data_IF_366013717854
#
_entry.id   IF_366013717854
#
_cell.length_a   1.000
_cell.length_b   1.000
_cell.length_c   1.000
_cell.angle_alpha   90.00
_cell.angle_beta   90.00
_cell.angle_gamma   90.00
#
_symmetry.space_group_name_H-M   'P 1'
#
loop_
_entity.id
_entity.type
_entity.pdbx_description
1 polymer ?
#
# COMPACT_ATOMS: atom_id res chain seq x y z
N UNK A 1 16.58 23.38 -0.76
CA UNK A 1 16.74 21.65 -1.27
C UNK A 1 16.16 21.45 -2.71
N UNK A 2 16.73 20.69 -3.40
CA UNK A 2 16.35 20.33 -5.10
C UNK A 2 14.92 20.48 -4.59
N UNK A 3 14.30 21.18 -6.02
CA UNK A 3 12.71 20.56 -6.34
C UNK A 3 12.35 18.91 -6.42
N UNK A 4 11.21 18.56 -5.22
CA UNK A 4 10.64 17.43 -6.09
C UNK A 4 10.55 16.87 -7.03
N UNK A 5 10.57 15.37 -7.41
CA UNK A 5 10.71 14.85 -8.83
C UNK A 5 9.00 14.08 -8.18
N UNK A 6 7.86 14.23 -9.46
CA UNK A 6 6.86 13.30 -9.90
C UNK A 6 7.44 12.13 -10.96
N UNK A 7 7.46 11.00 -10.38
CA UNK A 7 7.92 9.97 -10.88
C UNK A 7 7.20 8.45 -11.30
N UNK A 8 6.95 7.86 -12.37
CA UNK A 8 6.26 6.32 -11.80
C UNK A 8 7.30 5.76 -10.46
N UNK A 9 6.33 5.07 -9.88
CA UNK A 9 7.02 4.93 -8.23
C UNK A 9 6.31 4.22 -7.47
N UNK A 10 6.28 3.29 -6.52
CA UNK A 10 6.32 2.54 -5.41
C UNK A 10 6.64 3.14 -4.29
N UNK A 11 6.49 3.75 -3.17
CA UNK A 11 6.84 4.58 -2.09
C UNK A 11 5.65 3.30 -0.76
N UNK A 12 6.53 2.70 0.34
CA UNK A 12 6.30 2.91 1.66
C UNK A 12 6.69 2.99 2.65
N UNK A 13 5.80 3.89 3.90
CA UNK A 13 6.15 4.30 5.24
C UNK A 13 7.01 3.03 5.64
N UNK A 14 7.99 2.59 6.32
CA UNK A 14 9.04 1.62 6.89
C UNK A 14 8.55 0.86 8.20
N UNK A 15 7.74 1.73 8.77
CA UNK A 15 7.08 1.52 10.30
C UNK A 15 5.84 1.97 10.71
N UNK A 16 4.67 1.82 9.43
CA UNK A 16 3.30 1.74 9.34
C UNK A 16 2.85 0.55 9.97
N UNK A 17 1.22 0.41 10.86
CA UNK A 17 0.36 -0.23 10.96
C UNK A 17 -0.41 -0.57 10.12
N UNK A 18 -0.47 0.58 8.90
CA UNK A 18 -1.64 0.22 7.66
C UNK A 18 -1.08 0.36 6.72
N UNK A 19 -1.53 0.07 5.65
CA UNK A 19 -1.16 0.34 4.17
C UNK A 19 -2.08 1.02 3.28
N UNK A 20 -1.64 1.41 2.04
CA UNK A 20 -2.36 2.46 0.89
C UNK A 20 -1.43 1.64 -0.12
N UNK A 21 -2.10 0.60 -0.57
CA UNK A 21 -1.51 -0.68 -1.91
C UNK A 21 -2.56 -0.37 -2.57
N UNK A 22 -4.03 -0.12 -2.73
CA UNK A 22 -4.42 0.06 -4.01
C UNK A 22 -4.45 2.04 -4.38
N UNK A 23 -3.58 1.94 -5.40
CA UNK A 23 -3.65 3.04 -5.63
C UNK A 23 -4.29 3.80 -6.76
N UNK A 24 -4.75 4.81 -7.04
CA UNK A 24 -5.32 6.04 -7.82
C UNK A 24 -4.77 6.45 -9.24
N UNK A 25 -3.31 6.31 -8.40
CA UNK A 25 -1.82 7.06 -9.43
C UNK A 25 -0.81 5.82 -9.33
N UNK A 26 -0.23 5.90 -10.60
CA UNK A 26 1.24 5.05 -10.91
C UNK A 26 2.53 6.21 -10.30
N UNK A 27 2.16 7.24 -9.74
CA UNK A 27 3.32 8.37 -9.53
C UNK A 27 3.31 8.95 -7.77
N UNK A 28 4.56 9.10 -7.50
CA UNK A 28 5.24 9.61 -6.46
C UNK A 28 5.80 10.11 -6.60
N UNK A 29 5.62 11.39 -5.75
CA UNK A 29 6.44 12.90 -5.76
C UNK A 29 7.20 13.04 -4.50
N UNK A 30 8.99 13.26 -4.66
CA UNK A 30 9.55 13.08 -3.99
C UNK A 30 10.95 13.44 -4.26
N UNK A 31 11.96 13.75 -3.20
CA UNK A 31 13.28 13.71 -3.20
C UNK A 31 14.12 12.01 -3.63
N UNK A 32 14.67 11.39 -4.38
CA UNK A 32 15.27 10.14 -4.65
C UNK A 32 16.61 10.57 -4.80
N UNK A 33 17.37 9.04 -4.30
CA UNK A 33 18.65 9.10 -4.68
C UNK A 33 19.29 8.40 -5.49
N UNK A 34 18.70 7.23 -5.66
CA UNK A 34 18.90 6.23 -6.74
C UNK A 34 17.46 5.93 -7.29
N UNK A 35 17.37 4.33 -8.22
CA UNK A 35 16.13 4.20 -8.65
C UNK A 35 15.14 3.44 -7.62
N UNK A 36 15.69 3.18 -6.24
CA UNK A 36 15.50 2.09 -5.62
C UNK A 36 16.27 2.21 -3.86
N UNK A 37 15.36 2.17 -2.72
CA UNK A 37 16.14 2.44 -1.28
C UNK A 37 14.94 2.68 -0.55
N UNK A 38 15.98 3.02 0.54
CA UNK A 38 15.06 3.25 2.10
C UNK A 38 15.27 4.84 2.47
N UNK A 39 15.13 5.61 1.81
CA UNK A 39 15.66 6.83 1.92
C UNK A 39 15.27 8.32 0.72
N UNK A 40 14.29 7.58 0.91
CA UNK A 40 12.85 8.38 -0.29
C UNK A 40 12.74 9.30 0.81
N UNK A 41 12.34 11.07 0.49
CA UNK A 41 11.53 11.68 1.09
C UNK A 41 10.43 11.82 0.15
N UNK A 42 9.31 11.64 0.59
CA UNK A 42 7.76 11.61 -0.64
C UNK A 42 7.10 12.62 0.01
N UNK A 43 6.72 13.68 -0.75
CA UNK A 43 6.08 14.90 -0.14
C UNK A 43 4.48 14.28 0.13
N UNK A 44 4.02 15.15 1.63
CA UNK A 44 2.43 14.56 1.94
C UNK A 44 1.73 14.87 1.01
N UNK A 45 0.53 13.64 0.90
CA UNK A 45 -0.36 13.82 0.14
C UNK A 45 -1.70 13.95 1.15
N UNK A 46 -1.99 15.15 1.82
CA UNK A 46 -3.19 15.54 3.22
C UNK A 46 -4.37 15.77 2.31
N UNK A 47 -5.21 14.95 2.55
CA UNK A 47 -6.48 15.16 2.81
C UNK A 47 -7.99 15.05 3.71
N UNK A 48 -8.78 15.78 4.04
CA UNK A 48 -10.12 15.75 4.72
C UNK A 48 -9.95 14.88 5.49
N UNK A 49 -9.72 14.23 6.76
CA UNK A 49 -10.67 12.86 7.31
C UNK A 49 -11.12 13.06 8.79
N UNK A 50 -12.34 14.67 8.58
CA UNK A 50 -13.47 14.52 9.86
C UNK A 50 -12.89 15.37 10.58
N UNK A 51 -13.38 15.56 11.52
CA UNK A 51 -13.17 16.02 13.08
C UNK A 51 -12.48 15.64 14.07
N UNK A 52 -11.49 15.71 14.95
CA UNK A 52 -10.98 15.40 16.21
C UNK A 52 -12.49 15.68 17.34
N UNK A 53 -12.20 14.49 18.29
CA UNK A 53 -12.94 14.25 19.72
C UNK A 53 -13.29 16.14 19.83
N UNK A 54 -12.03 16.64 19.87
CA UNK A 54 -12.33 18.15 20.04
C UNK A 54 -13.05 19.04 19.20
N UNK A 55 -13.40 18.77 18.26
CA UNK A 55 -14.22 19.60 16.96
C UNK A 55 -12.72 19.84 15.98
N UNK A 56 -11.74 19.85 16.28
CA UNK A 56 -10.60 20.42 15.09
C UNK A 56 -11.06 19.55 13.81
N UNK A 57 -10.50 20.22 12.85
CA UNK A 57 -10.31 19.73 11.79
C UNK A 57 -8.72 18.66 12.06
N UNK A 58 -9.52 17.02 11.46
CA UNK A 58 -8.32 16.17 11.10
C UNK A 58 -8.33 15.71 9.70
N UNK A 59 -6.83 16.14 8.92
CA UNK A 59 -6.80 15.07 7.88
C UNK A 59 -5.78 13.88 8.05
N UNK A 60 -5.50 13.47 7.14
CA UNK A 60 -5.37 12.15 6.73
C UNK A 60 -4.56 12.15 5.69
N UNK A 61 -2.94 11.95 6.40
CA UNK A 61 -1.78 12.13 5.11
C UNK A 61 -1.42 10.31 4.30
N UNK A 62 -2.06 10.44 3.08
CA UNK A 62 -2.24 9.27 2.64
C UNK A 62 -0.76 8.41 2.15
N UNK A 63 0.43 9.13 2.01
CA UNK A 63 1.82 8.67 2.04
C UNK A 63 2.42 8.41 2.72
N UNK A 64 2.41 9.09 4.47
CA UNK A 64 3.04 8.36 5.67
C UNK A 64 1.77 7.83 6.70
N UNK A 65 0.97 7.83 6.48
CA UNK A 65 -0.55 6.99 6.93
C UNK A 65 -0.87 7.32 7.79
N UNK A 66 -0.33 8.55 8.34
CA UNK A 66 -1.24 9.23 9.61
C UNK A 66 -1.78 10.61 9.66
N UNK A 67 -2.55 10.69 10.66
CA UNK A 67 -3.37 11.90 11.35
C UNK A 67 -2.45 13.10 11.12
N UNK A 68 -3.13 14.13 10.53
CA UNK A 68 -2.65 15.54 11.39
C UNK A 68 -3.77 17.00 11.31
N UNK A 69 -3.45 17.57 12.60
CA UNK A 69 -4.51 18.62 13.08
C UNK A 69 -4.34 18.23 14.79
N UNK A 70 -3.91 17.63 15.34
CA UNK A 70 -3.52 18.09 16.53
C UNK A 70 -3.08 19.24 17.10
N UNK A 71 -3.06 19.21 18.65
CA UNK A 71 -3.04 20.52 19.14
C UNK A 71 -1.36 20.96 18.53
N UNK A 72 -0.38 20.14 18.62
CA UNK A 72 1.08 20.36 18.41
C UNK A 72 1.05 20.63 17.17
N UNK A 73 0.59 20.04 15.86
CA UNK A 73 0.31 19.86 14.47
C UNK A 73 0.22 21.82 14.16
N UNK A 74 -1.30 22.13 15.12
CA UNK A 74 -2.08 23.63 14.93
C UNK A 74 -0.37 24.85 15.48
N UNK A 75 0.04 24.04 16.36
CA UNK A 75 0.72 25.17 16.97
C UNK A 75 2.42 25.62 16.02
N UNK A 76 2.34 24.49 15.30
CA UNK A 76 3.41 24.30 14.75
C UNK A 76 3.73 25.03 13.33
N UNK A 77 1.97 25.00 12.31
CA UNK A 77 1.94 25.43 11.38
C UNK A 77 1.83 27.01 11.33
N UNK A 78 2.15 27.16 10.10
CA UNK A 78 2.00 28.69 9.93
C UNK A 78 1.18 28.40 8.31
N UNK A 79 0.20 29.37 8.25
CA UNK A 79 -0.42 29.42 7.13
C UNK A 79 0.20 30.01 5.64
N UNK A 80 1.47 30.19 5.74
CA UNK A 80 2.18 30.32 4.66
C UNK A 80 2.64 29.70 4.12
N UNK A 81 3.15 27.90 4.69
CA UNK A 81 3.43 26.96 4.54
C UNK A 81 2.77 25.51 4.09
N UNK A 82 3.05 25.07 3.33
CA UNK A 82 2.21 23.98 3.02
C UNK A 82 1.87 23.22 4.13
N UNK A 83 1.17 22.70 4.34
CA UNK A 83 0.42 21.33 5.74
C UNK A 83 1.79 20.09 5.68
N UNK A 84 2.26 19.89 6.42
CA UNK A 84 3.05 18.52 6.55
C UNK A 84 3.04 17.53 7.74
N UNK A 85 3.08 16.86 7.39
CA UNK A 85 2.23 15.53 8.43
C UNK A 85 4.02 15.48 9.20
N UNK A 86 3.56 14.79 10.60
CA UNK A 86 4.47 14.68 11.51
C UNK A 86 5.61 13.51 11.23
N UNK A 87 5.63 13.02 9.78
CA UNK A 87 6.32 12.17 9.24
C UNK A 87 7.01 12.73 7.86
N UNK A 88 6.56 14.16 7.45
CA UNK A 88 7.33 14.41 6.36
C UNK A 88 8.40 14.76 6.28
N UNK A 89 9.18 14.21 7.06
CA UNK A 89 10.85 14.30 6.99
C UNK A 89 11.29 13.15 7.25
N UNK A 90 10.71 12.02 7.01
CA UNK A 90 10.67 10.32 7.55
C UNK A 90 11.14 9.55 6.28
N UNK A 91 12.32 8.98 6.12
CA UNK A 91 12.91 8.35 5.04
C UNK A 91 11.77 7.17 5.00
N UNK A 92 11.73 6.77 3.50
CA UNK A 92 10.50 5.96 3.26
C UNK A 92 10.92 4.87 2.27
N UNK A 93 10.80 3.74 2.44
CA UNK A 93 11.15 2.59 1.10
C UNK A 93 10.63 2.91 -0.34
N UNK A 94 11.31 3.22 -1.25
CA UNK A 94 10.75 3.35 -3.08
C UNK A 94 11.28 2.60 -3.83
N UNK A 95 10.22 2.10 -4.81
CA UNK A 95 11.28 1.92 -6.39
C UNK A 95 10.25 2.75 -7.31
N UNK A 96 11.41 3.10 -7.89
CA UNK A 96 11.12 4.34 -9.35
C UNK A 96 10.96 3.06 -10.60
N UNK A 97 10.37 3.90 -11.38
CA UNK A 97 9.54 2.70 -12.45
C UNK A 97 9.68 1.15 -12.32
N UNK A 98 8.51 1.22 -11.36
CA UNK A 98 8.65 -0.60 -11.21
C UNK A 98 8.04 -1.26 -12.35
N UNK A 99 8.49 -2.53 -11.93
CA UNK A 99 7.71 -3.48 -13.24
C UNK A 99 5.97 -3.47 -12.74
N UNK A 100 5.80 -3.19 -13.97
CA UNK A 100 4.46 -2.92 -14.04
C UNK A 100 3.95 -4.40 -14.72
N UNK A 101 3.09 -5.22 -14.07
CA UNK A 101 2.54 -6.60 -14.09
C UNK A 101 0.99 -6.81 -14.84
N UNK A 102 0.90 -7.02 -16.29
CA UNK A 102 -0.24 -7.81 -16.50
C UNK A 102 -0.08 -9.29 -16.08
N UNK A 103 -1.21 -9.44 -15.19
CA UNK A 103 -1.36 -11.08 -15.17
C UNK A 103 -2.61 -11.63 -16.48
N UNK A 104 -2.77 -10.90 -17.09
CA UNK A 104 -3.88 -11.27 -18.38
C UNK A 104 -2.71 -11.91 -19.25
N UNK A 105 -1.38 -11.53 -19.54
CA UNK A 105 -0.93 -11.95 -20.28
C UNK A 105 0.21 -13.29 -20.35
N UNK A 106 -0.26 -13.55 -18.92
CA UNK A 106 0.39 -15.22 -18.77
C UNK A 106 -0.46 -16.02 -18.59
N UNK A 107 0.05 -17.31 -18.85
CA UNK A 107 -1.39 -18.83 -18.59
C UNK A 107 -0.95 -19.19 -17.19
N UNK A 108 0.19 -18.83 -16.83
CA UNK A 108 0.64 -19.34 -14.49
C UNK A 108 1.37 -18.12 -14.72
N UNK A 109 1.34 -17.72 -13.21
CA UNK A 109 2.40 -16.57 -12.80
C UNK A 109 1.94 -17.42 -11.57
N UNK A 110 3.49 -17.04 -10.79
CA UNK A 110 3.88 -16.99 -9.17
C UNK A 110 4.38 -16.42 -8.25
N UNK A 111 3.88 -15.83 -7.43
CA UNK A 111 4.48 -14.55 -6.73
C UNK A 111 4.92 -14.95 -5.15
N UNK A 112 6.09 -15.15 -5.03
CA UNK A 112 6.49 -15.81 -3.79
C UNK A 112 7.43 -14.93 -2.93
N UNK A 113 7.31 -14.57 -1.74
CA UNK A 113 8.39 -13.75 -0.88
C UNK A 113 9.52 -15.02 -0.82
N UNK A 114 11.05 -14.28 -1.34
CA UNK A 114 12.23 -15.12 -1.14
C UNK A 114 12.96 -14.70 0.22
N UNK A 115 13.88 -15.42 0.27
CA UNK A 115 14.95 -15.38 1.26
C UNK A 115 15.14 -14.46 1.91
N UNK A 116 15.75 -13.85 0.83
CA UNK A 116 16.32 -11.99 1.16
C UNK A 116 15.13 -11.03 1.30
N UNK A 117 14.05 -11.44 1.77
CA UNK A 117 12.44 -10.61 1.50
C UNK A 117 12.08 -9.85 0.17
N UNK A 118 13.01 -10.04 -0.92
CA UNK A 118 12.40 -9.87 -2.56
C UNK A 118 11.43 -10.46 -2.80
N UNK A 119 10.40 -10.19 -3.70
CA UNK A 119 9.76 -10.85 -4.60
C UNK A 119 9.76 -11.77 -5.72
N UNK A 120 9.90 -12.83 -5.37
CA UNK A 120 10.47 -13.76 -6.27
C UNK A 120 8.75 -13.84 -7.60
N UNK A 121 8.80 -13.03 -8.90
CA UNK A 121 8.00 -13.28 -9.55
C UNK A 121 8.16 -14.48 -10.69
N UNK A 122 7.45 -15.10 -10.85
CA UNK A 122 7.69 -16.35 -12.06
C UNK A 122 6.03 -16.60 -13.33
N UNK A 123 6.68 -16.21 -14.17
CA UNK A 123 5.15 -16.04 -15.05
C UNK A 123 5.63 -16.67 -15.92
N UNK A 124 4.95 -17.61 -16.95
CA UNK A 124 4.65 -17.94 -18.31
C UNK A 124 3.74 -17.88 -19.56
N UNK A 125 4.16 -17.72 -20.61
CA UNK A 125 2.88 -17.25 -21.72
C UNK A 125 2.12 -18.55 -22.00
N UNK A 126 2.72 -19.73 -21.94
CA UNK A 126 1.75 -21.12 -22.32
C UNK A 126 2.69 -22.17 -21.67
N UNK A 127 1.74 -23.61 -21.88
CA UNK A 127 2.58 -24.71 -21.45
C UNK A 127 3.77 -25.00 -22.27
N UNK A 128 5.08 -24.22 -21.62
CA UNK A 128 6.39 -25.02 -22.50
C UNK A 128 7.41 -23.60 -22.34
N UNK A 129 6.19 -22.61 -23.27
CA UNK A 129 6.65 -21.00 -23.21
C UNK A 129 8.01 -20.51 -22.04
N UNK A 130 8.69 -19.54 -22.58
CA UNK A 130 9.45 -18.96 -21.78
C UNK A 130 9.27 -18.73 -20.44
N UNK A 131 9.94 -18.85 -19.39
CA UNK A 131 9.75 -18.48 -18.30
C UNK A 131 10.79 -17.26 -17.72
N UNK A 132 9.72 -16.39 -17.34
CA UNK A 132 9.62 -15.01 -17.40
C UNK A 132 10.44 -14.89 -15.41
N UNK A 133 11.72 -14.74 -14.78
CA UNK A 133 11.60 -14.87 -13.77
C UNK A 133 12.23 -13.37 -13.33
N UNK A 134 11.62 -12.88 -12.67
CA UNK A 134 12.67 -11.78 -11.69
C UNK A 134 12.62 -11.46 -10.14
N UNK A 135 13.81 -11.09 -9.65
CA UNK A 135 13.31 -11.26 -8.11
C UNK A 135 13.51 -9.36 -8.24
N UNK A 136 12.41 -8.92 -7.24
CA UNK A 136 11.97 -7.55 -7.14
C UNK A 136 11.93 -6.60 -5.87
N UNK A 137 12.30 -5.96 -5.24
CA UNK A 137 11.75 -5.19 -3.82
C UNK A 137 10.29 -4.90 -3.91
N UNK A 138 9.66 -4.53 -5.21
CA UNK A 138 7.82 -3.99 -5.37
C UNK A 138 7.72 -4.59 -6.38
N UNK A 139 6.48 -4.68 -6.69
CA UNK A 139 5.74 -5.01 -7.96
C UNK A 139 4.56 -4.33 -8.03
N UNK A 140 4.20 -3.87 -9.25
CA UNK A 140 3.17 -3.26 -9.48
C UNK A 140 2.26 -4.21 -10.40
N UNK A 141 0.58 -4.03 -9.97
CA UNK A 141 0.11 -5.14 -10.73
C UNK A 141 -0.88 -4.03 -11.04
N UNK A 142 -1.08 -4.21 -12.99
CA UNK A 142 -2.45 -3.27 -13.37
C UNK A 142 -3.67 -3.98 -13.19
N UNK A 143 -4.15 -2.97 -12.49
CA UNK A 143 -5.68 -3.44 -11.98
C UNK A 143 -6.64 -3.28 -13.10
N UNK A 144 -6.53 -2.90 -14.46
CA UNK A 144 -7.55 -2.66 -15.75
C UNK A 144 -7.57 -4.22 -16.14
N UNK A 145 -6.14 -4.99 -16.02
CA UNK A 145 -6.46 -6.71 -15.99
C UNK A 145 -7.12 -7.27 -15.35
N UNK A 146 -7.88 -6.17 -14.24
CA UNK A 146 -8.24 -7.38 -13.19
C UNK A 146 -9.59 -6.64 -13.00
N UNK A 147 -10.56 -7.63 -14.16
CA UNK A 147 -12.27 -6.33 -14.30
C UNK A 147 -12.88 -7.38 -13.08
N UNK A 148 -13.45 -6.59 -11.94
CA UNK A 148 -14.21 -6.50 -11.18
C UNK A 148 -13.94 -6.68 -9.74
N UNK A 149 -12.43 -7.29 -9.82
CA UNK A 149 -11.89 -7.10 -8.20
C UNK A 149 -11.36 -6.02 -7.44
N UNK A 150 -10.93 -4.80 -7.97
CA UNK A 150 -11.03 -3.46 -7.39
C UNK A 150 -12.08 -2.72 -7.72
N UNK A 151 -12.25 -1.68 -6.87
CA UNK A 151 -13.26 -0.11 -7.64
C UNK A 151 -12.37 0.23 -9.19
N UNK A 152 -13.14 0.97 -9.20
CA UNK A 152 -12.52 1.76 -11.22
C UNK A 152 -11.51 2.26 -11.28
N UNK A 153 -11.24 3.34 -10.18
CA UNK A 153 -10.66 4.00 -9.86
C UNK A 153 -9.00 3.88 -9.12
N UNK A 154 -9.19 2.66 -8.92
CA UNK A 154 -8.05 2.18 -8.49
C UNK A 154 -7.11 1.62 -9.42
N UNK A 155 -5.97 2.10 -10.69
CA UNK A 155 -5.24 1.50 -11.30
C UNK A 155 -4.25 0.76 -11.20
N UNK A 156 -3.73 0.76 -9.97
CA UNK A 156 -2.26 -0.16 -9.42
C UNK A 156 -2.45 -1.09 -7.93
N UNK A 157 -2.11 -1.86 -7.89
CA UNK A 157 -1.84 -2.84 -6.99
C UNK A 157 -0.36 -2.82 -6.66
N UNK A 158 0.27 -2.16 -5.51
CA UNK A 158 1.38 -1.94 -4.85
C UNK A 158 1.88 -3.37 -4.33
N UNK A 159 2.47 -4.09 -4.52
CA UNK A 159 3.16 -5.38 -3.95
C UNK A 159 4.70 -4.55 -2.93
N UNK A 160 4.42 -4.36 -1.78
CA UNK A 160 5.43 -3.58 -1.42
C UNK A 160 5.74 -4.68 -0.39
N UNK A 161 7.09 -5.15 -0.08
CA UNK A 161 7.66 -5.52 1.09
C UNK A 161 7.36 -5.53 2.04
N UNK A 162 6.32 -4.95 3.55
CA UNK A 162 6.38 -4.92 4.23
C UNK A 162 4.38 -5.66 4.38
N UNK A 163 4.08 -4.97 2.99
CA UNK A 163 2.48 -6.02 2.55
C UNK A 163 2.61 -7.37 2.36
N UNK A 164 3.73 -7.88 1.79
CA UNK A 164 3.70 -9.38 1.29
C UNK A 164 4.55 -9.83 2.29
N UNK A 165 5.47 -9.16 3.62
CA UNK A 165 5.97 -9.92 4.46
C UNK A 165 4.50 -10.24 5.63
N UNK A 166 3.65 -9.12 5.62
CA UNK A 166 2.25 -9.50 6.44
C UNK A 166 1.44 -10.52 6.03
N UNK A 167 0.93 -10.23 4.32
CA UNK A 167 0.95 -11.56 4.23
C UNK A 167 1.18 -13.09 4.22
N UNK A 168 2.64 -13.47 4.27
CA UNK A 168 2.97 -14.57 4.30
C UNK A 168 3.76 -14.53 5.84
N UNK A 169 3.60 -14.00 6.59
CA UNK A 169 3.44 -14.74 8.05
C UNK A 169 1.83 -14.63 8.66
N UNK A 170 0.75 -13.94 8.05
CA UNK A 170 -0.80 -14.25 8.39
C UNK A 170 -0.53 -15.52 7.84
N UNK A 171 -0.15 -16.60 6.44
CA UNK A 171 -0.21 -17.45 6.16
C UNK A 171 0.39 -18.56 6.78
N UNK A 172 1.41 -18.34 7.59
CA UNK A 172 2.17 -19.27 7.96
C UNK A 172 1.68 -19.47 9.52
N UNK A 173 0.62 -18.29 9.93
CA UNK A 173 0.11 -18.32 11.64
C UNK A 173 -1.16 -18.94 11.14
N UNK A 174 -1.24 -19.37 10.27
CA UNK A 174 -3.04 -20.14 9.85
C UNK A 174 -3.83 -18.80 10.37
N UNK A 175 -3.51 -17.74 10.16
CA UNK A 175 -4.50 -15.84 10.93
C UNK A 175 -5.89 -16.43 9.52
N UNK A 176 -7.38 -15.95 10.09
CA UNK A 176 -8.30 -15.79 9.37
C UNK A 176 -8.03 -14.46 8.34
N UNK A 177 -7.42 -14.76 6.79
CA UNK A 177 -7.39 -13.76 6.12
C UNK A 177 -8.66 -13.04 5.21
N UNK A 178 -8.74 -12.01 4.56
CA UNK A 178 -9.66 -11.14 4.09
C UNK A 178 -9.47 -10.20 3.40
N UNK A 179 -10.45 -9.65 2.67
CA UNK A 179 -9.98 -7.98 2.30
C UNK A 179 -11.25 -7.41 2.86
N UNK A 180 -11.21 -6.47 3.88
CA UNK A 180 -12.43 -5.38 3.79
C UNK A 180 -12.51 -4.19 3.31
N UNK A 181 -13.12 -3.58 2.11
CA UNK A 181 -13.54 -2.36 2.10
C UNK A 181 -13.70 -1.49 3.18
N UNK A 182 -13.12 -0.47 3.09
CA UNK A 182 -13.19 1.44 3.63
C UNK A 182 -14.94 1.14 3.18
N UNK A 183 -16.14 1.78 4.18
CA UNK A 183 -17.10 2.43 4.28
C UNK A 183 -17.19 3.51 3.78
N UNK A 184 -16.56 4.40 3.97
CA UNK A 184 -16.41 5.77 3.69
C UNK A 184 -16.05 5.72 2.23
N UNK A 185 -14.90 4.83 1.13
CA UNK A 185 -14.51 5.50 0.47
C UNK A 185 -14.08 4.48 -0.33
N UNK A 186 -14.81 2.89 -0.50
CA UNK A 186 -14.64 2.32 -0.74
C UNK A 186 -12.72 1.43 -1.05
N UNK A 187 -12.04 1.86 -0.90
CA UNK A 187 -10.77 1.46 -1.03
C UNK A 187 -10.75 -0.02 -0.08
N UNK A 188 -9.69 -1.18 -0.49
CA UNK A 188 -9.36 -2.20 0.75
C UNK A 188 -8.55 -1.67 1.67
N UNK A 189 -9.17 -2.48 2.79
CA UNK A 189 -8.14 -1.90 3.76
C UNK A 189 -6.67 -3.02 3.95
N UNK A 190 -5.51 -2.45 3.88
CA UNK A 190 -4.22 -3.62 4.33
C UNK A 190 -3.70 -3.17 5.85
N UNK A 191 -3.54 -4.21 6.68
CA UNK A 191 -3.32 -4.34 7.44
C UNK A 191 -1.99 -4.70 7.75
N UNK A 192 -0.92 -3.39 8.53
CA UNK A 192 0.16 -3.93 8.43
C UNK A 192 1.04 -3.77 9.81
N UNK A 193 2.23 -3.94 10.05
CA UNK A 193 2.58 -4.04 11.51
C UNK A 193 1.59 -4.78 12.82
N UNK A 194 1.94 -3.81 13.64
CA UNK A 194 0.71 -4.55 14.70
C UNK A 194 -0.60 -4.57 14.25
N UNK A 195 -1.25 -4.37 13.28
CA UNK A 195 -2.48 -4.57 12.86
C UNK A 195 -2.44 -6.25 12.29
N UNK A 196 -1.65 -6.20 11.34
CA UNK A 196 -1.35 -7.70 11.14
C UNK A 196 -0.98 -8.62 11.80
N UNK A 197 -0.95 -8.86 13.27
CA UNK A 197 -0.49 -9.30 14.15
C UNK A 197 -1.44 -10.40 14.75
N UNK A 198 -2.69 -9.49 14.47
CA UNK A 198 -4.05 -10.58 15.29
C UNK A 198 -4.85 -9.98 14.59
N UNK A 199 -6.07 -11.45 14.48
CA UNK A 199 -7.21 -10.76 13.58
C UNK A 199 -8.12 -9.75 14.24
N UNK A 200 -8.75 -9.06 13.75
CA UNK A 200 -9.49 -7.59 14.35
C UNK A 200 -10.64 -7.51 13.62
N UNK A 201 -11.63 -6.55 14.26
CA UNK A 201 -13.01 -6.31 13.51
C UNK A 201 -12.75 -5.05 13.04
N UNK A 202 -11.86 -3.94 13.78
CA UNK A 202 -12.38 -2.84 13.44
C UNK A 202 -10.45 -2.42 12.47
N UNK A 203 -11.31 -2.36 11.33
CA UNK A 203 -9.98 -1.47 10.54
C UNK A 203 -9.81 -0.18 10.09
N UNK A 204 -8.55 -0.06 10.20
CA UNK A 204 -7.83 1.74 9.79
C UNK A 204 -7.97 1.75 7.85
N UNK A 205 -8.70 2.63 6.99
CA UNK A 205 -8.41 2.90 6.27
C UNK A 205 -6.73 3.83 5.56
N UNK A 206 -6.11 2.63 4.51
CA UNK A 206 -4.65 3.49 4.09
C UNK A 206 -4.65 4.62 3.20
N UNK A 207 -6.44 4.44 2.34
CA UNK A 207 -6.03 5.42 1.44
C UNK A 207 -6.67 6.70 2.50
N UNK A 208 -8.05 7.08 2.89
CA UNK A 208 -8.57 8.31 3.16
C UNK A 208 -8.50 8.18 4.69
N UNK A 209 -8.02 7.62 5.62
CA UNK A 209 -8.01 7.62 7.51
C UNK A 209 -9.11 7.66 7.92
N UNK A 210 -10.16 6.60 7.39
CA UNK A 210 -11.00 6.42 8.32
C UNK A 210 -11.12 4.99 8.93
N UNK A 211 -11.39 5.06 10.09
CA UNK A 211 -10.59 4.41 11.51
C UNK A 211 -11.78 3.51 11.88
N UNK A 212 -13.32 3.79 11.18
CA UNK A 212 -14.47 2.78 11.72
C UNK A 212 -15.09 2.00 10.39
N UNK A 213 -14.20 1.49 10.09
CA UNK A 213 -15.16 0.22 8.84
C UNK A 213 -14.57 -1.52 9.74
N UNK A 214 -15.72 -2.39 9.92
CA UNK A 214 -15.99 -3.33 10.68
C UNK A 214 -16.07 -4.20 9.54
N UNK A 215 -15.39 -5.80 10.08
CA UNK A 215 -15.69 -6.43 9.16
C UNK A 215 -16.61 -7.69 10.01
N UNK A 216 -17.46 -8.11 9.21
CA UNK A 216 -18.20 -9.24 10.26
C UNK A 216 -17.39 -10.38 11.32
N UNK A 217 -16.55 -10.85 11.16
CA UNK A 217 -15.69 -11.53 11.90
C UNK A 217 -14.12 -11.09 11.89
N UNK A 218 -13.62 -11.43 13.23
CA UNK A 218 -12.06 -10.71 13.32
C UNK A 218 -11.58 -11.57 12.09
N UNK A 219 -10.37 -10.58 11.20
CA UNK A 219 -9.92 -10.58 10.23
C UNK A 219 -8.37 -10.04 10.02
N UNK A 220 -7.19 -10.44 9.70
CA UNK A 220 -6.10 -10.08 8.83
C UNK A 220 -6.79 -9.73 7.62
N UNK A 221 -6.76 -7.96 7.30
CA UNK A 221 -7.56 -7.36 5.83
C UNK A 221 -6.16 -6.68 4.80
N UNK A 222 -6.17 -7.71 3.93
CA UNK A 222 -5.28 -7.58 2.40
C UNK A 222 -5.86 -7.03 1.67
N UNK A 223 -5.36 -6.42 0.58
CA UNK A 223 -6.46 -6.73 -0.99
C UNK A 223 -5.55 -7.83 -1.87
N UNK A 224 -4.29 -8.38 -1.42
CA UNK A 224 -3.55 -9.54 -1.61
C UNK A 224 -4.69 -11.04 -1.77
N UNK A 225 -5.27 -10.73 -0.66
CA UNK A 225 -5.94 -12.20 -0.23
C UNK A 225 -7.07 -12.32 -1.33
N UNK A 226 -7.37 -11.11 -2.25
CA UNK A 226 -8.74 -10.90 -3.47
C UNK A 226 -7.90 -11.88 -4.84
N UNK A 227 -6.94 -11.30 -4.94
CA UNK A 227 -5.55 -12.13 -5.87
C UNK A 227 -5.64 -13.02 -5.42
N UNK A 228 -5.28 -13.59 -4.38
CA UNK A 228 -5.41 -15.08 -3.93
C UNK A 228 -6.59 -15.92 -4.21
N UNK A 229 -7.45 -15.40 -3.96
CA UNK A 229 -8.80 -16.07 -3.88
C UNK A 229 -9.27 -16.27 -5.50
N UNK A 230 -9.38 -15.32 -5.90
CA UNK A 230 -9.48 -15.41 -7.77
C UNK A 230 -8.25 -15.95 -8.61
N UNK A 231 -6.90 -15.97 -8.07
CA UNK A 231 -5.63 -16.39 -8.97
C UNK A 231 -4.47 -17.32 -7.90
N UNK A 232 -4.86 -18.70 -7.01
CA UNK A 232 -4.82 -19.09 -6.33
C UNK A 232 -3.26 -19.96 -6.75
N UNK A 233 -3.29 -20.18 -7.81
CA UNK A 233 -1.65 -20.02 -8.17
C UNK A 233 -0.54 -18.99 -8.24
N UNK A 234 -1.48 -18.36 -7.72
CA UNK A 234 -0.16 -17.11 -7.85
C UNK A 234 0.64 -16.99 -6.34
N UNK A 235 -0.06 -17.44 -5.33
CA UNK A 235 0.44 -17.53 -3.98
C UNK A 235 0.65 -18.64 -3.58
#
# INVERSE_FOLDING_TARGET
>A
MATPLTLPGICWPLQASTGHLAVTTSHITGHFRAGAGLDAIIVCDLLPAGKFRNGAARHWCRTHQCYWGTQADLAGWQATQPMRCRQHASPMGYVLYPELFDPMQFHATTLRLGPEGLLQLRARSDDGGTLLARELVALAIDCRALPGLFPHDIVQLNITPPAALALAAALQAGAPLACSDCARCGHPHLDLGSFALAPHRRHSCGHCGHDASHSATAIVSTPLWRLRQRYPQWF
#
